data_IF_816210137114
#
_entry.id   IF_816210137114
#
_cell.length_a   1.000
_cell.length_b   1.000
_cell.length_c   1.000
_cell.angle_alpha   90.00
_cell.angle_beta   90.00
_cell.angle_gamma   90.00
#
_symmetry.space_group_name_H-M   'P 1'
#
loop_
_entity.id
_entity.type
_entity.pdbx_description
1 polymer ?
#
# COMPACT_ATOMS: atom_id res chain seq x y z
N UNK A 1 7.59 3.13 -34.42
CA UNK A 1 8.40 2.67 -33.24
C UNK A 1 7.35 2.32 -32.16
N UNK A 2 7.55 1.53 -31.81
CA UNK A 2 6.36 0.84 -30.55
C UNK A 2 6.93 1.75 -29.46
N UNK A 3 6.54 3.12 -29.00
CA UNK A 3 6.80 2.86 -27.71
C UNK A 3 6.49 2.63 -26.30
N UNK A 4 5.64 2.11 -26.29
CA UNK A 4 4.87 0.91 -25.19
C UNK A 4 5.84 -0.18 -25.29
N UNK A 5 6.81 -1.11 -26.11
CA UNK A 5 7.46 -1.83 -26.36
C UNK A 5 9.30 -1.49 -25.75
N UNK A 6 9.08 -0.08 -25.52
CA UNK A 6 10.52 -0.11 -25.49
C UNK A 6 10.73 0.74 -24.13
N UNK A 7 9.67 0.60 -23.45
CA UNK A 7 9.07 1.10 -21.64
C UNK A 7 9.46 0.32 -20.96
N UNK A 8 10.82 0.20 -20.49
CA UNK A 8 11.21 -0.55 -19.21
C UNK A 8 11.40 -0.38 -18.24
N UNK A 9 10.54 -0.40 -16.86
CA UNK A 9 10.30 0.51 -16.01
C UNK A 9 11.47 0.43 -15.04
N UNK A 10 11.75 1.47 -14.25
CA UNK A 10 13.30 1.56 -13.68
C UNK A 10 12.92 0.88 -12.14
N UNK A 11 14.56 -0.39 -11.63
CA UNK A 11 14.48 -0.99 -11.27
C UNK A 11 15.30 -0.87 -9.91
N UNK A 12 14.95 -1.16 -9.07
CA UNK A 12 15.41 -1.03 -7.42
C UNK A 12 16.98 -1.22 -7.73
N UNK A 13 18.00 -0.38 -7.66
CA UNK A 13 19.48 -0.34 -7.42
C UNK A 13 19.36 -2.39 -6.17
N UNK A 14 20.64 -2.93 -6.56
CA UNK A 14 20.74 -4.22 -6.34
C UNK A 14 21.33 -4.21 -5.00
N UNK A 15 20.60 -4.89 -4.13
CA UNK A 15 21.65 -4.96 -2.72
C UNK A 15 20.79 -4.08 -1.68
N UNK A 16 19.51 -3.84 -2.21
CA UNK A 16 18.56 -2.76 -1.30
C UNK A 16 18.06 -4.10 -0.24
N UNK A 17 18.15 -3.57 0.87
CA UNK A 17 17.24 -4.41 1.80
C UNK A 17 16.32 -3.31 2.82
N UNK A 18 15.43 -4.33 3.28
CA UNK A 18 14.07 -3.25 4.16
C UNK A 18 14.97 -3.34 5.78
N UNK A 19 14.78 -2.09 6.30
CA UNK A 19 15.25 -1.82 7.63
C UNK A 19 14.29 -2.65 8.13
N UNK A 20 14.78 -3.76 9.28
CA UNK A 20 15.05 -4.40 10.06
C UNK A 20 13.37 -4.03 11.36
N UNK A 21 13.85 -2.55 11.81
CA UNK A 21 13.28 -2.19 12.55
C UNK A 21 12.27 -0.95 12.22
N UNK A 22 12.24 -0.54 10.88
CA UNK A 22 11.31 0.51 10.11
C UNK A 22 10.14 -0.27 9.55
N UNK A 23 10.19 -1.63 9.05
CA UNK A 23 9.72 -1.87 8.14
C UNK A 23 8.05 -2.41 9.47
N UNK A 24 8.38 -3.21 10.88
CA UNK A 24 7.40 -4.03 11.69
C UNK A 24 7.09 -2.86 12.28
N UNK A 25 7.65 -1.15 12.63
CA UNK A 25 7.14 -0.52 13.07
C UNK A 25 6.07 0.39 12.37
N UNK A 26 6.53 0.50 10.98
CA UNK A 26 5.17 1.07 10.19
C UNK A 26 4.15 0.17 9.72
N UNK A 27 4.28 -0.82 9.64
CA UNK A 27 3.16 -2.11 10.03
C UNK A 27 2.42 -1.77 10.74
N UNK A 28 2.91 -1.72 11.87
CA UNK A 28 1.88 -2.18 13.01
C UNK A 28 1.06 -0.83 13.87
N UNK A 29 2.16 0.30 13.46
CA UNK A 29 1.64 1.51 13.84
C UNK A 29 0.65 2.01 13.37
N UNK A 30 0.48 1.81 11.93
CA UNK A 30 -0.51 2.30 10.86
C UNK A 30 -1.65 1.26 10.93
N UNK A 31 -1.45 0.13 11.82
CA UNK A 31 -2.60 -0.22 12.26
C UNK A 31 -3.61 0.18 13.39
N UNK A 32 -3.15 1.02 14.42
CA UNK A 32 -3.66 2.32 15.28
C UNK A 32 -4.66 2.78 14.68
N UNK A 33 -4.23 3.58 13.57
CA UNK A 33 -5.44 4.51 13.08
C UNK A 33 -6.13 4.17 12.15
N UNK A 34 -6.05 2.58 11.52
CA UNK A 34 -6.55 1.55 11.52
C UNK A 34 -8.03 0.95 12.62
N UNK A 35 -7.61 0.68 13.29
CA UNK A 35 -8.79 0.50 14.39
C UNK A 35 -9.04 1.29 15.30
N UNK A 36 -8.41 2.67 15.11
CA UNK A 36 -9.62 4.15 15.36
C UNK A 36 -10.67 4.14 14.75
N UNK A 37 -10.45 4.19 12.93
CA UNK A 37 -10.99 4.34 11.71
C UNK A 37 -12.62 3.34 11.93
N UNK A 38 -11.97 2.19 12.41
CA UNK A 38 -13.24 0.94 12.67
C UNK A 38 -14.08 1.06 13.71
N UNK A 39 -13.40 1.16 14.74
CA UNK A 39 -14.07 1.38 16.24
C UNK A 39 -15.29 2.91 15.45
N UNK A 40 -14.43 3.94 15.28
CA UNK A 40 -15.34 4.92 15.40
C UNK A 40 -16.44 5.39 14.33
N UNK A 41 -16.03 4.04 13.16
CA UNK A 41 -17.13 4.06 12.37
C UNK A 41 -18.43 2.97 12.62
N UNK A 42 -18.17 1.81 12.98
CA UNK A 42 -19.17 0.95 14.11
C UNK A 42 -19.99 1.86 15.12
N UNK A 43 -19.16 2.63 15.86
CA UNK A 43 -19.78 3.40 16.84
C UNK A 43 -20.87 4.62 16.27
N UNK A 44 -20.28 5.22 15.47
CA UNK A 44 -20.87 6.69 14.92
C UNK A 44 -21.38 6.65 13.51
N UNK A 45 -20.63 6.01 12.24
CA UNK A 45 -20.58 6.35 11.06
C UNK A 45 -21.35 5.61 10.16
N UNK A 46 -21.43 4.18 10.75
CA UNK A 46 -22.27 2.67 10.22
C UNK A 46 -23.80 2.93 10.30
N UNK A 47 -24.07 3.61 11.77
CA UNK A 47 -25.64 3.49 11.90
C UNK A 47 -26.08 4.81 11.11
N UNK A 48 -25.75 5.95 10.85
CA UNK A 48 -25.77 7.11 9.78
C UNK A 48 -25.88 6.63 8.82
N UNK A 49 -24.93 6.25 8.03
CA UNK A 49 -24.45 5.88 6.39
C UNK A 49 -23.68 4.56 6.53
N UNK A 50 -24.53 3.71 6.09
CA UNK A 50 -23.46 2.40 5.67
C UNK A 50 -22.76 2.31 4.41
N UNK A 51 -23.60 3.04 3.89
CA UNK A 51 -23.30 2.23 2.63
C UNK A 51 -21.89 3.25 2.23
N UNK A 52 -21.70 4.76 2.68
CA UNK A 52 -20.52 5.62 2.22
C UNK A 52 -19.83 5.11 3.71
N UNK A 53 -19.48 4.83 4.58
CA UNK A 53 -18.54 3.81 5.67
C UNK A 53 -17.99 2.82 4.84
N UNK A 54 -18.66 1.32 4.39
CA UNK A 54 -18.23 0.44 3.62
C UNK A 54 -17.45 0.89 2.49
N UNK A 55 -18.07 1.59 1.28
CA UNK A 55 -17.10 2.64 0.35
C UNK A 55 -15.90 3.23 0.71
N UNK A 56 -15.92 3.76 1.67
CA UNK A 56 -14.65 4.59 1.85
C UNK A 56 -13.60 3.57 2.52
N UNK A 57 -13.99 2.06 2.91
CA UNK A 57 -13.15 1.67 3.50
C UNK A 57 -12.61 0.69 2.07
N UNK A 58 -13.88 -0.10 1.60
CA UNK A 58 -13.08 -0.69 0.34
C UNK A 58 -11.91 0.29 -0.81
N UNK A 59 -12.72 1.48 -0.88
CA UNK A 59 -11.98 2.41 -1.51
C UNK A 59 -10.59 2.71 -1.16
N UNK A 60 -10.27 2.45 -0.12
CA UNK A 60 -9.26 2.86 0.38
C UNK A 60 -8.24 1.94 -0.04
N UNK A 61 -8.72 0.56 0.69
CA UNK A 61 -8.31 -1.00 0.49
C UNK A 61 -7.79 -1.24 -0.74
N UNK A 62 -9.28 -1.10 -1.67
CA UNK A 62 -8.32 -0.75 -3.68
C UNK A 62 -7.76 -0.11 -4.08
N UNK A 63 -7.27 0.95 -3.53
CA UNK A 63 -6.56 2.41 -3.98
C UNK A 63 -4.96 1.84 -3.59
N UNK A 64 -4.82 0.62 -2.78
CA UNK A 64 -3.22 0.04 -2.12
C UNK A 64 -2.55 -0.57 -3.35
N UNK A 65 -3.47 -1.21 -4.63
CA UNK A 65 -3.73 -2.28 -5.30
C UNK A 65 -2.61 -1.55 -6.89
N UNK A 66 -3.18 0.02 -6.97
CA UNK A 66 -2.28 0.80 -7.38
C UNK A 66 -1.33 1.76 -7.21
N UNK A 67 -0.66 1.14 -6.06
CA UNK A 67 0.60 1.69 -5.88
C UNK A 67 2.01 1.38 -7.13
N UNK A 68 1.42 0.44 -6.85
CA UNK A 68 2.47 -0.32 -8.21
C UNK A 68 2.62 0.93 -9.53
N UNK A 69 1.67 1.10 -10.13
CA UNK A 69 1.71 1.94 -11.10
C UNK A 69 2.22 3.53 -10.56
N UNK A 70 1.55 3.63 -9.49
CA UNK A 70 2.30 5.59 -9.08
C UNK A 70 3.72 5.33 -9.19
N UNK A 71 4.46 4.07 -8.31
CA UNK A 71 5.57 3.66 -7.91
C UNK A 71 6.41 4.02 -9.53
N UNK A 72 5.77 2.96 -10.69
CA UNK A 72 6.50 3.09 -11.68
C UNK A 72 6.80 4.38 -12.80
N UNK A 73 5.64 5.16 -12.39
CA UNK A 73 5.39 6.44 -12.93
C UNK A 73 6.40 7.47 -12.27
N UNK A 74 6.13 7.54 -10.74
CA UNK A 74 7.49 8.03 -10.66
C UNK A 74 8.81 8.20 -10.35
N UNK A 75 9.01 6.65 -10.62
CA UNK A 75 10.74 6.37 -10.25
C UNK A 75 10.77 5.94 -9.18
N UNK A 76 9.89 5.70 -8.22
CA UNK A 76 9.93 5.09 -6.92
C UNK A 76 10.02 3.77 -6.91
N UNK A 77 10.69 3.52 -5.48
CA UNK A 77 10.87 1.44 -5.16
C UNK A 77 10.59 1.36 -3.59
N UNK A 78 10.50 0.73 -2.83
CA UNK A 78 10.36 -0.26 -2.17
C UNK A 78 12.09 -1.23 -1.66
N UNK A 79 12.84 -0.58 -0.76
CA UNK A 79 13.85 -1.89 -0.90
C UNK A 79 13.19 -3.70 -0.74
N UNK A 80 13.75 -3.85 -1.60
CA UNK A 80 13.07 -5.54 -1.90
C UNK A 80 13.46 -6.65 -0.86
N UNK A 81 14.88 -6.59 -0.10
CA UNK A 81 15.68 -7.44 0.56
C UNK A 81 14.79 -7.58 1.84
N UNK A 82 13.81 -8.80 2.36
CA UNK A 82 13.93 -8.60 3.75
C UNK A 82 12.25 -8.40 4.24
N UNK A 83 11.92 -7.69 2.53
CA UNK A 83 10.43 -7.23 2.70
C UNK A 83 9.27 -8.14 3.32
N UNK A 84 8.40 -8.06 3.50
CA UNK A 84 7.08 -8.56 4.06
C UNK A 84 6.31 -8.26 2.73
N UNK A 85 6.26 -9.20 1.87
CA UNK A 85 5.99 -8.63 0.51
C UNK A 85 4.11 -9.16 0.63
N UNK A 86 2.93 -8.16 0.01
CA UNK A 86 2.04 -8.41 0.25
C UNK A 86 1.74 -8.97 -0.90
N UNK A 87 2.35 -8.46 -2.67
CA UNK A 87 1.82 -8.67 -3.85
C UNK A 87 2.86 -8.21 -4.38
N UNK A 88 3.21 -8.84 -5.67
CA UNK A 88 4.05 -8.46 -6.70
C UNK A 88 3.48 -8.31 -7.65
N UNK A 89 3.47 -7.27 -8.67
CA UNK A 89 3.15 -6.28 -10.14
C UNK A 89 4.46 -5.76 -10.78
N UNK A 90 4.03 -5.62 -11.86
CA UNK A 90 5.20 -4.81 -12.45
C UNK A 90 6.82 -5.40 -12.41
N UNK A 91 6.77 -6.30 -11.61
CA UNK A 91 8.33 -6.85 -11.33
C UNK A 91 8.85 -6.17 -9.81
N UNK A 92 8.38 -5.17 -8.83
CA UNK A 92 7.93 -5.01 -7.92
C UNK A 92 6.99 -5.27 -6.78
N UNK A 93 7.57 -5.89 -5.81
CA UNK A 93 7.57 -6.27 -4.61
C UNK A 93 6.82 -5.27 -3.51
N UNK A 94 5.08 -5.51 -3.54
CA UNK A 94 4.72 -4.32 -2.35
C UNK A 94 4.42 -5.00 -1.01
N UNK A 95 5.56 -3.58 -0.02
CA UNK A 95 5.07 -4.44 1.56
C UNK A 95 3.69 -4.55 2.06
N UNK A 96 3.64 -5.16 3.42
CA UNK A 96 2.22 -5.16 3.55
C UNK A 96 1.63 -3.94 4.27
N UNK A 97 2.49 -2.96 4.95
CA UNK A 97 2.42 -1.84 5.66
C UNK A 97 1.74 -0.76 4.47
N UNK A 98 1.59 -0.90 3.27
CA UNK A 98 0.87 -0.19 1.95
C UNK A 98 -0.87 -0.48 2.86
N UNK A 99 -1.20 -1.64 2.57
CA UNK A 99 -2.87 -2.03 2.69
C UNK A 99 -3.44 -0.98 4.00
N UNK A 100 -2.83 -0.78 5.30
CA UNK A 100 -3.36 -0.16 6.76
C UNK A 100 -2.84 1.44 6.05
N UNK A 101 -2.15 1.83 5.37
CA UNK A 101 -1.69 3.17 5.10
C UNK A 101 -2.84 3.86 4.18
N UNK A 102 -3.33 3.29 3.27
CA UNK A 102 -4.43 3.57 2.51
C UNK A 102 -5.72 2.88 3.25
N UNK A 103 -6.11 2.75 4.09
CA UNK A 103 -7.39 2.17 4.73
C UNK A 103 -7.96 3.66 5.42
N UNK A 104 -6.77 4.47 6.12
CA UNK A 104 -7.21 5.53 7.12
C UNK A 104 -6.43 6.93 6.34
#
# INVERSE_FOLDING_TARGET
>A
MNLLAEFVPPQPPPGLVMNSFWQPFMTFVQIIPVVAVLWLGLRRWLPQDRTLFVVCLLGGAATSLFEPVTDVLAGVWFAPGGMWVMFTTFNRPMPWFILPCYIW
#
